data_IF_158187145468
#
_entry.id   IF_158187145468
#
_cell.length_a   1.000
_cell.length_b   1.000
_cell.length_c   1.000
_cell.angle_alpha   90.00
_cell.angle_beta   90.00
_cell.angle_gamma   90.00
#
_symmetry.space_group_name_H-M   'P 1'
#
loop_
_entity.id
_entity.type
_entity.pdbx_description
1 polymer ?
#
# COMPACT_ATOMS: atom_id res chain seq x y z
N UNK A 1 -7.19 1.62 54.53
CA UNK A 1 -6.47 1.89 52.87
C UNK A 1 -6.94 1.74 51.66
N UNK A 2 -7.45 2.24 51.32
CA UNK A 2 -8.21 1.85 50.70
C UNK A 2 -7.53 0.87 49.02
N UNK A 3 -7.07 -0.42 48.76
CA UNK A 3 -6.76 -1.06 48.10
C UNK A 3 -7.41 -1.23 46.76
N UNK A 4 -9.19 -0.82 46.65
CA UNK A 4 -9.70 -0.39 45.34
C UNK A 4 -9.20 0.68 44.94
N UNK A 5 -9.27 1.73 45.33
CA UNK A 5 -9.32 3.11 44.58
C UNK A 5 -8.42 2.99 43.70
N UNK A 6 -6.84 2.25 43.98
CA UNK A 6 -5.83 2.56 43.69
C UNK A 6 -5.95 1.47 42.43
N UNK A 7 -6.33 0.42 42.79
CA UNK A 7 -6.98 -0.61 41.10
C UNK A 7 -7.39 0.44 40.58
N UNK A 8 -8.55 0.83 40.50
CA UNK A 8 -9.40 1.84 39.26
C UNK A 8 -8.80 2.87 39.44
N UNK A 9 -7.82 3.71 39.77
CA UNK A 9 -6.66 4.52 39.34
C UNK A 9 -6.37 3.89 37.91
N UNK A 10 -5.43 2.74 38.13
CA UNK A 10 -4.48 2.10 36.85
C UNK A 10 -5.13 1.44 36.06
N UNK A 11 -6.64 0.87 36.41
CA UNK A 11 -7.46 1.01 34.83
C UNK A 11 -7.58 2.05 34.60
N UNK A 12 -7.98 3.01 34.81
CA UNK A 12 -8.56 4.13 34.06
C UNK A 12 -7.50 4.77 33.28
N UNK A 13 -6.03 4.85 33.82
CA UNK A 13 -4.90 5.32 33.28
C UNK A 13 -4.67 4.36 31.99
N UNK A 14 -4.26 3.09 32.42
CA UNK A 14 -4.03 2.27 30.87
C UNK A 14 -5.15 2.37 29.75
N UNK A 15 -6.74 2.55 30.72
CA UNK A 15 -7.33 2.65 29.24
C UNK A 15 -7.84 4.10 28.39
N UNK A 16 -7.29 5.04 29.41
CA UNK A 16 -6.62 5.99 28.87
C UNK A 16 -5.98 6.50 27.60
N UNK A 17 -4.65 5.32 28.04
CA UNK A 17 -3.18 5.41 27.31
C UNK A 17 -3.66 4.79 26.02
N UNK A 18 -4.92 3.51 25.59
CA UNK A 18 -4.85 3.17 24.95
C UNK A 18 -5.80 3.99 23.83
N UNK A 19 -6.85 4.21 24.64
CA UNK A 19 -7.36 5.08 23.66
C UNK A 19 -6.71 6.16 22.86
N UNK A 20 -5.81 7.02 23.86
CA UNK A 20 -4.53 7.53 23.38
C UNK A 20 -4.27 7.07 22.05
N UNK A 21 -3.27 6.00 22.74
CA UNK A 21 -2.46 5.80 21.06
C UNK A 21 -3.11 5.26 20.17
N UNK A 22 -4.56 4.57 20.42
CA UNK A 22 -5.31 4.15 19.24
C UNK A 22 -6.02 5.51 18.32
N UNK A 23 -6.39 6.87 19.06
CA UNK A 23 -6.32 8.04 18.62
C UNK A 23 -4.82 8.48 17.36
N UNK A 24 -3.84 8.37 18.41
CA UNK A 24 -2.70 8.84 17.68
C UNK A 24 -2.68 7.81 15.71
N UNK A 25 -2.85 6.12 16.16
CA UNK A 25 -2.44 5.33 15.39
C UNK A 25 -3.46 5.79 14.00
N UNK A 26 -4.56 6.19 14.31
CA UNK A 26 -6.05 6.89 12.91
C UNK A 26 -5.76 7.76 12.52
N UNK A 27 -4.98 9.09 13.41
CA UNK A 27 -4.48 10.11 13.25
C UNK A 27 -2.97 9.91 12.05
N UNK A 28 -2.46 9.07 12.49
CA UNK A 28 -1.03 8.44 11.50
C UNK A 28 -1.49 7.74 9.80
N UNK A 29 -2.48 6.86 9.70
CA UNK A 29 -2.96 6.22 9.13
C UNK A 29 -3.61 7.63 7.95
N UNK A 30 -4.23 8.42 8.80
CA UNK A 30 -4.76 9.51 7.40
C UNK A 30 -3.91 10.21 7.39
N UNK A 31 -3.21 10.66 7.76
CA UNK A 31 -1.91 11.23 7.23
C UNK A 31 -0.93 10.92 6.36
N UNK A 32 -0.75 9.44 6.36
CA UNK A 32 -0.14 8.72 5.16
C UNK A 32 -0.97 8.13 3.89
N UNK A 33 -2.51 8.36 4.22
CA UNK A 33 -3.61 8.43 3.17
C UNK A 33 -3.71 9.19 2.17
N UNK A 34 -3.31 10.68 2.74
CA UNK A 34 -2.92 11.92 2.53
C UNK A 34 -1.76 11.99 1.39
N UNK A 35 -0.68 11.74 1.91
CA UNK A 35 0.58 11.37 1.22
C UNK A 35 0.58 10.48 0.13
N UNK A 36 -0.16 10.00 0.63
CA UNK A 36 -0.27 8.68 -1.12
C UNK A 36 -1.53 9.34 -1.90
N UNK A 37 -2.25 9.51 -1.53
CA UNK A 37 -3.33 10.30 -2.41
C UNK A 37 -2.67 11.63 -3.46
N UNK A 38 -1.67 12.49 -2.53
CA UNK A 38 -1.50 13.37 -3.73
C UNK A 38 -0.22 12.88 -4.59
N UNK A 39 0.77 11.11 -3.99
CA UNK A 39 1.70 11.14 -4.83
C UNK A 39 1.05 10.53 -6.05
N UNK A 40 -0.55 9.88 -5.86
CA UNK A 40 -0.92 9.42 -7.53
C UNK A 40 -1.62 10.21 -7.89
N UNK A 41 -1.92 11.21 -7.37
CA UNK A 41 -2.32 12.68 -8.50
C UNK A 41 -0.67 13.36 -9.22
N UNK A 42 -0.07 13.60 -8.63
CA UNK A 42 1.64 13.96 -8.96
C UNK A 42 2.11 12.99 -10.34
N UNK A 43 2.08 11.82 -9.86
CA UNK A 43 2.39 11.06 -11.17
C UNK A 43 1.65 10.90 -12.10
N UNK A 44 0.10 10.89 -12.04
CA UNK A 44 -0.72 10.89 -13.08
C UNK A 44 -0.42 12.25 -14.04
N UNK A 45 -0.38 13.34 -13.07
CA UNK A 45 -0.03 14.75 -13.70
C UNK A 45 1.14 14.61 -14.67
N UNK A 46 1.96 14.36 -14.19
CA UNK A 46 3.70 13.95 -14.75
C UNK A 46 3.30 13.07 -15.77
N UNK A 47 2.93 12.52 -15.81
CA UNK A 47 2.36 11.39 -16.84
C UNK A 47 2.04 11.80 -18.29
N UNK A 48 0.97 12.57 -17.73
CA UNK A 48 0.07 13.43 -19.08
C UNK A 48 0.65 14.36 -19.28
N UNK A 49 1.58 15.48 -18.71
CA UNK A 49 2.52 16.16 -18.86
C UNK A 49 3.90 16.14 -20.29
N UNK A 50 4.10 14.61 -19.61
CA UNK A 50 5.41 13.66 -21.13
C UNK A 50 4.57 13.89 -21.87
N UNK A 51 3.16 13.75 -22.82
CA UNK A 51 2.56 13.26 -23.83
C UNK A 51 1.85 12.23 -23.62
N UNK A 52 1.84 11.12 -22.63
CA UNK A 52 1.63 10.08 -22.38
C UNK A 52 -0.40 10.44 -22.49
N UNK A 53 -1.44 9.52 -23.24
CA UNK A 53 -2.63 9.21 -23.74
C UNK A 53 -3.69 8.69 -22.35
N UNK A 54 -4.28 9.87 -21.85
CA UNK A 54 -5.38 8.63 -20.97
C UNK A 54 -5.93 7.85 -21.21
N UNK A 55 -6.48 7.70 -22.20
CA UNK A 55 -7.05 6.82 -22.84
C UNK A 55 -6.27 5.29 -23.27
N UNK A 56 -5.73 5.56 -22.97
CA UNK A 56 -4.54 3.99 -23.41
C UNK A 56 -4.47 3.64 -21.71
N UNK A 57 -4.46 2.02 -22.25
CA UNK A 57 -3.69 1.18 -20.88
C UNK A 57 -2.41 1.41 -20.86
N UNK A 58 -1.79 1.27 -19.17
CA UNK A 58 -0.42 1.55 -19.36
C UNK A 58 -0.01 0.26 -18.17
N UNK A 59 1.39 0.02 -18.05
CA UNK A 59 1.51 -1.16 -18.23
C UNK A 59 1.77 -0.68 -16.37
N UNK A 60 1.27 -1.19 -15.28
CA UNK A 60 1.47 -0.82 -14.11
C UNK A 60 1.96 -1.40 -13.26
N UNK A 61 3.07 -1.58 -12.65
CA UNK A 61 4.22 -2.35 -10.91
C UNK A 61 3.69 -1.62 -10.10
N UNK A 62 3.31 -2.54 -9.12
CA UNK A 62 2.86 -2.81 -8.02
C UNK A 62 3.90 -3.04 -6.79
N UNK A 63 4.49 -2.53 -5.71
CA UNK A 63 5.51 -2.84 -4.82
C UNK A 63 5.23 -3.00 -3.56
N UNK A 64 5.34 -4.54 -3.07
CA UNK A 64 5.00 -4.69 -1.67
C UNK A 64 6.42 -5.41 -1.00
N UNK A 65 5.99 -5.39 0.23
CA UNK A 65 7.49 -5.84 1.40
C UNK A 65 6.69 -6.48 2.43
N UNK A 66 7.40 -7.72 2.61
CA UNK A 66 6.52 -8.64 3.78
C UNK A 66 7.95 -9.19 4.67
N UNK A 67 7.87 -9.77 5.76
CA UNK A 67 8.45 -10.42 6.58
C UNK A 67 8.49 -11.86 6.75
N UNK A 68 7.79 -12.22 6.49
CA UNK A 68 7.53 -13.89 5.65
C UNK A 68 6.93 -14.34 4.66
N UNK A 69 7.04 -15.17 4.10
CA UNK A 69 6.83 -15.53 2.59
C UNK A 69 5.26 -16.15 2.46
N UNK A 70 4.94 -16.85 3.93
CA UNK A 70 3.45 -17.10 3.57
C UNK A 70 2.38 -15.98 3.37
N UNK A 71 2.48 -14.49 4.33
CA UNK A 71 1.94 -13.18 3.67
C UNK A 71 1.95 -12.50 2.58
N UNK A 72 3.14 -12.91 1.95
CA UNK A 72 3.67 -12.35 0.54
C UNK A 72 3.08 -13.38 -0.76
N UNK A 73 2.82 -14.46 -0.19
CA UNK A 73 2.35 -15.85 -0.98
C UNK A 73 0.62 -15.29 -0.89
N UNK A 74 0.61 -15.17 0.31
CA UNK A 74 -1.29 -15.09 0.21
C UNK A 74 -1.34 -13.45 -0.40
N UNK A 75 -0.81 -12.76 -0.86
CA UNK A 75 -1.19 -11.39 -1.68
C UNK A 75 -0.87 -11.98 -2.79
N UNK A 76 -0.23 -12.45 -2.97
CA UNK A 76 0.05 -13.05 -4.72
C UNK A 76 -0.68 -13.49 -5.32
N UNK A 77 -1.43 -14.53 -4.09
CA UNK A 77 -2.61 -15.60 -5.00
C UNK A 77 -3.66 -14.73 -4.94
N UNK A 78 -4.53 -13.77 -4.09
CA UNK A 78 -4.94 -12.97 -4.00
C UNK A 78 -5.73 -11.84 -5.05
N UNK A 79 -4.35 -11.46 -5.73
CA UNK A 79 -3.94 -10.17 -6.88
C UNK A 79 -3.85 -11.04 -7.90
N UNK A 80 -3.36 -12.54 -8.19
CA UNK A 80 -3.60 -13.29 -9.44
C UNK A 80 -4.68 -13.38 -9.69
N UNK A 81 -5.75 -13.50 -8.82
CA UNK A 81 -7.06 -14.04 -8.73
C UNK A 81 -8.23 -12.50 -9.53
N UNK A 82 -7.18 -11.32 -8.95
CA UNK A 82 -7.91 -10.50 -9.37
C UNK A 82 -6.88 -9.89 -11.29
N UNK A 83 -6.50 -11.24 -11.34
CA UNK A 83 -6.18 -10.64 -13.05
C UNK A 83 -4.54 -9.61 -12.91
N UNK A 84 -3.85 -9.54 -11.76
CA UNK A 84 -2.49 -8.95 -11.75
C UNK A 84 -1.58 -10.51 -12.13
N UNK A 85 -0.68 -10.24 -12.41
CA UNK A 85 0.56 -10.80 -13.14
C UNK A 85 1.70 -10.58 -11.46
N UNK A 86 1.85 -11.49 -10.85
CA UNK A 86 2.10 -11.20 -9.48
C UNK A 86 3.71 -12.42 -8.96
N UNK A 87 5.04 -11.68 -8.69
CA UNK A 87 6.08 -12.83 -8.78
C UNK A 87 6.75 -12.37 -6.98
N UNK A 88 7.09 -13.11 -6.71
CA UNK A 88 7.59 -12.85 -5.57
C UNK A 88 9.32 -12.90 -5.28
N UNK A 89 10.02 -12.35 -4.62
CA UNK A 89 11.45 -12.49 -4.51
C UNK A 89 11.99 -12.25 -3.22
N UNK A 90 12.75 -12.82 -2.97
CA UNK A 90 13.71 -13.52 -1.74
C UNK A 90 14.58 -12.37 -1.58
N UNK A 91 15.08 -11.26 -0.91
CA UNK A 91 15.57 -10.12 -0.86
C UNK A 91 16.16 -10.11 0.20
N UNK A 92 17.80 -10.94 0.86
CA UNK A 92 18.24 -10.93 2.27
C UNK A 92 18.29 -9.39 2.30
N UNK A 93 18.84 -8.36 1.25
CA UNK A 93 19.38 -7.09 1.48
C UNK A 93 18.56 -5.98 2.16
N UNK A 94 17.15 -6.41 2.17
CA UNK A 94 16.01 -5.35 2.57
C UNK A 94 15.64 -6.52 4.25
N UNK A 95 16.93 -6.46 4.88
CA UNK A 95 16.49 -7.18 6.00
C UNK A 95 15.18 -8.04 7.06
N UNK A 96 14.71 -6.99 7.97
CA UNK A 96 13.41 -7.50 8.15
C UNK A 96 12.09 -7.67 7.40
N UNK A 97 12.12 -6.69 5.84
CA UNK A 97 10.76 -6.74 5.04
C UNK A 97 11.58 -7.70 3.97
N UNK A 98 12.47 -9.13 3.81
CA UNK A 98 13.09 -9.30 2.79
C UNK A 98 12.04 -10.09 1.71
N UNK A 99 11.33 -10.32 1.59
CA UNK A 99 10.75 -10.47 0.71
C UNK A 99 10.08 -9.83 0.18
N UNK A 100 9.63 -9.76 -1.36
CA UNK A 100 9.82 -8.43 -2.47
C UNK A 100 8.50 -9.10 -2.96
N UNK A 101 6.94 -8.52 -3.41
CA UNK A 101 6.18 -9.02 -3.88
C UNK A 101 6.20 -7.76 -5.09
N UNK A 102 6.32 -7.81 -6.40
CA UNK A 102 5.99 -6.98 -7.28
C UNK A 102 4.65 -7.87 -8.07
N UNK A 103 3.62 -7.29 -8.05
CA UNK A 103 2.22 -7.09 -9.22
C UNK A 103 2.65 -6.08 -10.37
N UNK A 104 1.99 -6.94 -11.48
CA UNK A 104 1.49 -5.92 -12.98
C UNK A 104 0.42 -6.32 -13.34
N UNK A 105 -0.33 -4.79 -13.67
CA UNK A 105 -1.76 -4.81 -14.33
C UNK A 105 -1.81 -4.02 -15.07
N UNK A 106 -2.09 -4.61 -16.39
CA UNK A 106 -2.79 -3.96 -17.57
C UNK A 106 -3.59 -2.73 -17.27
N UNK A 107 -3.74 -1.50 -17.18
CA UNK A 107 -5.17 -1.02 -16.78
C UNK A 107 -4.86 1.21 -17.08
N UNK A 108 -6.37 1.61 -17.17
CA UNK A 108 -6.25 2.87 -17.62
C UNK A 108 -6.15 3.66 -16.34
N UNK A 109 -5.03 4.72 -16.12
CA UNK A 109 -4.61 5.98 -15.20
C UNK A 109 -5.42 6.68 -15.00
N UNK A 110 -6.62 6.63 -13.86
CA UNK A 110 -7.40 7.67 -13.92
C UNK A 110 -6.74 7.99 -12.35
N UNK A 111 -7.26 9.28 -11.45
CA UNK A 111 -6.85 9.42 -10.32
C UNK A 111 -7.37 9.19 -8.98
N UNK A 112 -8.74 9.23 -9.53
CA UNK A 112 -9.49 8.32 -8.55
C UNK A 112 -9.36 7.18 -7.85
N UNK A 113 -9.21 5.90 -9.24
CA UNK A 113 -9.05 4.81 -9.28
C UNK A 113 -7.80 4.22 -8.71
N UNK A 114 -6.48 5.11 -8.94
CA UNK A 114 -5.21 4.79 -8.56
C UNK A 114 -5.21 5.11 -6.90
N UNK A 115 -6.10 5.89 -6.60
CA UNK A 115 -5.90 6.28 -5.04
C UNK A 115 -6.98 5.47 -4.29
N UNK A 116 -7.84 4.84 -4.71
CA UNK A 116 -8.97 3.95 -4.22
C UNK A 116 -7.94 2.15 -4.49
N UNK A 117 -7.13 2.50 -5.95
CA UNK A 117 -6.74 0.99 -5.78
C UNK A 117 -5.40 1.01 -4.37
N UNK A 118 -4.69 2.14 -4.90
CA UNK A 118 -3.70 2.17 -3.52
C UNK A 118 -3.82 2.63 -2.00
N UNK A 119 -5.06 2.92 -1.68
CA UNK A 119 -5.54 2.61 -0.01
C UNK A 119 -5.85 1.21 -0.28
N UNK A 120 -6.94 0.23 -0.82
CA UNK A 120 -7.09 -0.89 -0.40
C UNK A 120 -5.71 -1.96 -0.49
N UNK A 121 -4.88 -1.88 -1.42
CA UNK A 121 -3.59 -2.37 -1.10
C UNK A 121 -2.81 -2.21 -0.03
N UNK A 122 -2.07 -0.97 0.46
CA UNK A 122 -1.97 -0.64 1.86
C UNK A 122 -2.26 -1.24 2.87
N UNK A 123 -4.05 -1.11 2.97
CA UNK A 123 -4.77 -1.90 3.93
C UNK A 123 -4.51 -2.83 4.01
N UNK A 124 -4.61 -3.54 2.63
CA UNK A 124 -4.47 -5.29 2.59
C UNK A 124 -2.97 -6.00 2.99
N UNK A 125 -1.51 -4.90 2.63
CA UNK A 125 -0.40 -5.24 3.19
C UNK A 125 -0.29 -5.12 4.24
N UNK A 126 -1.07 -3.81 5.00
CA UNK A 126 -0.66 -3.71 6.40
C UNK A 126 -1.52 -5.02 7.43
N UNK A 127 -2.68 -5.63 6.70
CA UNK A 127 -3.30 -6.53 7.05
C UNK A 127 -2.65 -7.77 7.17
N UNK A 128 -1.84 -7.96 6.64
CA UNK A 128 -0.97 -9.61 6.52
C UNK A 128 0.31 -9.29 7.06
N UNK A 129 0.64 -7.75 7.65
CA UNK A 129 2.26 -7.58 8.21
C UNK A 129 2.75 -6.99 7.55
N UNK A 130 2.82 -6.35 6.23
CA UNK A 130 4.09 -6.23 5.40
C UNK A 130 3.41 -4.50 5.31
N UNK A 131 4.37 -4.30 3.69
CA UNK A 131 4.30 -2.81 3.58
C UNK A 131 3.80 -2.95 2.12
N UNK A 132 3.29 -1.54 1.41
CA UNK A 132 2.67 -1.34 -0.12
C UNK A 132 3.92 -0.16 -0.08
N UNK A 133 4.45 -0.21 -0.95
CA UNK A 133 5.95 0.51 -1.02
C UNK A 133 5.26 1.12 -2.40
N UNK A 134 4.72 1.46 -3.33
CA UNK A 134 3.91 2.07 -4.20
C UNK A 134 4.13 1.30 -5.70
N UNK A 135 3.56 2.86 -6.55
CA UNK A 135 3.58 1.82 -7.95
C UNK A 135 4.51 2.59 -9.17
N UNK A 136 4.50 1.85 -10.17
CA UNK A 136 5.41 2.88 -11.10
C UNK A 136 4.55 2.31 -12.17
N UNK A 137 4.24 3.09 -13.22
CA UNK A 137 3.66 3.01 -14.94
C UNK A 137 5.05 3.37 -15.91
N UNK A 138 4.66 2.05 -16.42
CA UNK A 138 5.40 1.95 -17.81
C UNK A 138 4.64 2.23 -19.20
N UNK A 139 4.69 3.60 -20.14
CA UNK A 139 4.15 3.44 -21.46
C UNK A 139 4.41 1.99 -22.00
N UNK A 140 3.60 1.38 -22.48
CA UNK A 140 3.19 0.12 -23.14
C UNK A 140 4.06 0.34 -24.61
N UNK A 141 4.74 -0.21 -25.15
CA UNK A 141 5.84 -0.20 -26.70
C UNK A 141 4.81 1.08 -27.48
N UNK A 142 5.80 2.03 -27.73
CA UNK A 142 5.07 2.51 -28.81
C UNK A 142 4.92 1.70 -30.29
N UNK A 143 4.09 1.14 -30.42
CA UNK A 143 3.71 0.83 -31.81
C UNK A 143 4.31 1.85 -32.86
N UNK A 144 5.36 1.25 -33.60
CA UNK A 144 5.93 2.57 -34.16
C UNK A 144 5.19 2.36 -35.67
N UNK A 145 4.13 3.47 -35.80
CA UNK A 145 3.44 3.42 -36.55
C UNK A 145 4.39 3.55 -37.78
N UNK A 146 4.33 2.23 -38.33
CA UNK A 146 4.82 2.02 -40.42
C UNK A 146 4.12 3.20 -40.62
#
# INVERSE_FOLDING_TARGET
MDFTAITWLYVFAIIGGLVAAWRIYQNLQKLRQRQNDSWDARLIDQLRKRGSDPFRPYEVDFFFAFPNPDSAQQLAAQLRSEGFDADMKDSPENGDLRYSLHARKSMQLTVPDMQGLSRRLTDTAIALGGRYDGWAAQQGPREQAS
#
